data_IF_779645736918
#
_entry.id   IF_779645736918
#
_cell.length_a   1.000
_cell.length_b   1.000
_cell.length_c   1.000
_cell.angle_alpha   90.00
_cell.angle_beta   90.00
_cell.angle_gamma   90.00
#
_symmetry.space_group_name_H-M   'P 1'
#
loop_
_entity.id
_entity.type
_entity.pdbx_description
1 polymer ?
#
# COMPACT_ATOMS: atom_id res chain seq x y z
N UNK A 1 16.59 3.81 6.62
CA UNK A 1 15.59 5.08 7.05
C UNK A 1 15.06 4.73 8.62
N UNK A 2 15.66 5.43 9.29
CA UNK A 2 15.19 5.74 10.35
C UNK A 2 13.96 6.64 10.27
N UNK A 3 12.38 6.11 10.94
CA UNK A 3 11.44 6.76 11.06
C UNK A 3 11.34 7.95 12.03
N UNK A 4 11.70 9.28 11.80
CA UNK A 4 11.58 10.54 12.78
C UNK A 4 10.45 10.61 13.30
N UNK A 5 10.45 9.67 14.77
CA UNK A 5 9.20 10.12 15.55
C UNK A 5 9.33 11.45 15.76
N UNK A 6 9.81 12.22 16.15
CA UNK A 6 9.94 13.21 16.62
C UNK A 6 9.53 14.45 15.39
N UNK A 7 8.84 13.88 14.47
CA UNK A 7 8.76 14.77 13.10
C UNK A 7 7.17 15.23 13.44
N UNK A 8 6.97 16.71 12.65
CA UNK A 8 5.55 17.58 13.73
C UNK A 8 4.93 16.63 12.67
N UNK A 9 3.33 17.04 12.96
CA UNK A 9 2.57 16.15 12.63
C UNK A 9 2.38 16.67 10.78
N UNK A 10 2.82 17.68 10.28
CA UNK A 10 2.36 18.16 8.93
C UNK A 10 3.41 17.13 8.09
N UNK A 11 4.63 16.95 8.62
CA UNK A 11 5.68 16.33 8.10
C UNK A 11 5.45 14.70 7.64
N UNK A 12 4.76 14.18 9.51
CA UNK A 12 4.21 12.47 9.03
C UNK A 12 3.05 12.59 8.02
N UNK A 13 2.22 13.60 7.88
CA UNK A 13 1.07 13.44 7.19
C UNK A 13 1.67 13.39 5.68
N UNK A 14 2.39 14.42 4.98
CA UNK A 14 3.72 14.38 4.25
C UNK A 14 3.85 13.09 3.99
N UNK A 15 4.56 12.59 5.19
CA UNK A 15 5.62 11.14 4.14
C UNK A 15 4.41 10.15 4.26
N UNK A 16 3.08 9.42 5.28
CA UNK A 16 2.49 8.91 4.80
C UNK A 16 1.70 8.54 3.57
N UNK A 17 1.43 10.01 2.66
CA UNK A 17 1.11 10.51 1.74
C UNK A 17 2.09 10.54 0.38
N UNK A 18 3.35 10.67 0.56
CA UNK A 18 3.99 10.14 -0.37
C UNK A 18 4.42 8.56 -0.47
N UNK A 19 4.36 7.81 0.79
CA UNK A 19 4.26 6.45 0.65
C UNK A 19 2.52 5.59 -0.17
N UNK A 20 1.98 5.96 0.37
CA UNK A 20 0.40 5.70 -0.20
C UNK A 20 0.69 6.24 -1.64
N UNK A 21 0.74 7.49 -2.04
CA UNK A 21 1.36 7.63 -3.94
C UNK A 21 2.12 6.25 -4.56
N UNK A 22 2.56 6.07 -4.38
CA UNK A 22 3.80 5.23 -4.75
C UNK A 22 3.23 3.94 -4.82
N UNK A 23 2.13 3.75 -3.49
CA UNK A 23 1.43 2.14 -3.37
C UNK A 23 0.16 2.26 -5.12
N UNK A 24 -0.90 3.52 -4.99
CA UNK A 24 -1.41 3.99 -6.02
C UNK A 24 -1.07 4.06 -7.88
N UNK A 25 0.34 4.52 -7.51
CA UNK A 25 1.15 4.46 -8.91
C UNK A 25 0.94 2.54 -9.37
N UNK A 26 0.84 1.84 -8.78
CA UNK A 26 0.17 0.39 -8.99
C UNK A 26 -1.04 0.08 -9.20
N UNK A 27 -1.40 0.26 -10.89
CA UNK A 27 -2.35 -0.23 -11.29
C UNK A 27 -3.47 -1.40 -10.80
N UNK A 28 -3.54 -2.06 -9.76
CA UNK A 28 -3.79 -3.08 -8.97
C UNK A 28 -5.10 -3.62 -9.22
N UNK A 29 -5.87 -3.50 -10.63
CA UNK A 29 -7.55 -3.39 -10.91
C UNK A 29 -7.74 -4.60 -11.27
N UNK A 30 -8.36 -5.35 -10.26
CA UNK A 30 -9.19 -6.75 -9.90
C UNK A 30 -10.04 -6.87 -11.77
N UNK A 31 -10.74 -6.01 -11.75
CA UNK A 31 -11.57 -6.37 -12.66
C UNK A 31 -11.49 -7.16 -13.89
N UNK A 32 -12.06 -8.39 -14.45
CA UNK A 32 -11.41 -9.04 -15.46
C UNK A 32 -10.76 -8.83 -16.90
N UNK A 33 -11.41 -7.82 -17.43
CA UNK A 33 -10.94 -7.12 -18.33
C UNK A 33 -9.72 -6.30 -18.39
N UNK A 34 -9.19 -5.83 -17.71
CA UNK A 34 -8.03 -4.87 -17.06
C UNK A 34 -7.28 -5.37 -15.81
N UNK A 35 -7.38 -6.63 -15.47
CA UNK A 35 -6.49 -7.18 -14.88
C UNK A 35 -5.17 -7.76 -15.03
N UNK A 36 -4.21 -7.32 -14.17
CA UNK A 36 -2.84 -7.32 -14.90
C UNK A 36 -1.94 -7.82 -13.63
N UNK A 37 -1.28 -8.82 -13.77
CA UNK A 37 -0.40 -9.50 -12.80
C UNK A 37 0.99 -8.79 -12.42
N UNK A 38 1.22 -8.55 -13.05
CA UNK A 38 2.35 -7.81 -13.56
C UNK A 38 1.99 -6.43 -11.95
N UNK A 39 1.43 -5.52 -12.33
CA UNK A 39 0.72 -4.76 -11.30
C UNK A 39 0.70 -5.31 -9.87
N UNK A 40 -0.18 -6.00 -9.55
CA UNK A 40 0.45 -7.19 -8.17
C UNK A 40 1.34 -7.04 -7.64
N UNK A 41 2.51 -7.47 -8.39
CA UNK A 41 4.05 -7.98 -8.15
C UNK A 41 4.66 -7.09 -8.47
N UNK A 42 4.39 -5.46 -8.54
CA UNK A 42 5.04 -3.85 -8.61
C UNK A 42 4.30 -3.99 -7.62
N UNK A 43 3.18 -3.68 -6.91
CA UNK A 43 3.10 -3.80 -5.59
C UNK A 43 3.50 -4.01 -4.18
N UNK A 44 3.61 -5.57 -4.18
CA UNK A 44 4.61 -6.23 -3.72
C UNK A 44 5.79 -5.87 -3.48
N UNK A 45 6.46 -5.58 -4.34
CA UNK A 45 7.94 -4.93 -4.15
C UNK A 45 7.80 -3.50 -3.71
N UNK A 46 7.06 -2.53 -4.32
CA UNK A 46 7.02 -1.11 -3.58
C UNK A 46 7.00 -1.33 -2.31
N UNK A 47 5.74 -2.09 -1.25
CA UNK A 47 5.44 -2.28 -0.06
C UNK A 47 6.80 -2.97 0.75
N UNK A 48 7.46 -3.71 0.37
CA UNK A 48 8.96 -4.45 0.69
C UNK A 48 9.72 -2.84 0.91
N UNK A 49 9.94 -2.17 -0.01
CA UNK A 49 10.90 -1.02 -0.59
C UNK A 49 10.75 -0.37 0.67
N UNK A 50 9.01 0.23 0.88
CA UNK A 50 8.86 0.95 1.69
C UNK A 50 8.35 0.81 3.39
N UNK A 51 8.46 -0.29 3.41
CA UNK A 51 8.45 -0.80 4.78
C UNK A 51 9.21 -2.38 5.40
N UNK A 52 10.92 -1.77 5.08
CA UNK A 52 12.06 -3.21 5.15
C UNK A 52 11.87 -3.07 6.74
N UNK A 53 11.24 -3.01 7.66
CA UNK A 53 11.42 -3.34 9.24
C UNK A 53 10.07 -4.51 9.04
N UNK A 54 8.96 -4.32 8.48
CA UNK A 54 8.00 -5.52 8.65
C UNK A 54 8.96 -6.44 7.65
N UNK A 55 9.12 -6.16 6.24
CA UNK A 55 9.80 -7.25 5.59
C UNK A 55 10.74 -7.92 6.05
N UNK A 56 11.44 -7.73 7.13
CA UNK A 56 13.24 -8.59 7.72
C UNK A 56 12.22 -9.08 8.75
N UNK A 57 10.99 -8.69 9.60
CA UNK A 57 10.90 -9.46 10.89
C UNK A 57 9.70 -9.93 10.81
N UNK A 58 8.51 -9.89 9.56
CA UNK A 58 8.00 -10.56 9.62
C UNK A 58 7.90 -12.20 9.22
N UNK A 59 7.31 -13.16 8.92
CA UNK A 59 7.13 -14.47 8.69
C UNK A 59 6.21 -13.94 7.09
N UNK A 60 6.41 -14.04 6.50
CA UNK A 60 5.80 -13.61 4.79
C UNK A 60 5.14 -14.96 4.44
N UNK A 61 3.84 -14.80 3.97
CA UNK A 61 3.52 -16.04 3.22
C UNK A 61 2.22 -15.70 1.84
N UNK A 62 2.24 -16.11 0.88
CA UNK A 62 1.10 -15.50 -0.07
C UNK A 62 0.04 -16.67 -0.08
N UNK A 63 -1.09 -16.19 -0.19
CA UNK A 63 -2.17 -17.10 -0.33
C UNK A 63 -2.74 -17.26 -1.70
N UNK A 64 -2.80 -18.18 -2.48
CA UNK A 64 -3.37 -17.86 -3.61
C UNK A 64 -2.32 -17.46 -4.66
N UNK A 65 -2.79 -15.71 -5.45
CA UNK A 65 -2.08 -15.43 -6.45
C UNK A 65 -1.54 -14.23 -5.94
N UNK A 66 -2.16 -13.69 -4.76
CA UNK A 66 -2.05 -11.75 -4.39
C UNK A 66 -2.89 -11.85 -3.23
N UNK A 67 -2.74 -12.79 -2.29
CA UNK A 67 -3.24 -12.48 -0.77
C UNK A 67 -2.10 -13.05 0.17
N UNK A 68 -1.87 -11.75 0.70
CA UNK A 68 -0.74 -11.76 1.31
C UNK A 68 -0.78 -11.35 3.25
N UNK A 69 0.29 -12.39 3.25
CA UNK A 69 0.48 -12.58 5.50
C UNK A 69 1.86 -12.07 5.50
N UNK A 70 1.75 -11.18 6.27
CA UNK A 70 2.58 -10.67 7.52
C UNK A 70 2.20 -10.88 8.88
N UNK A 71 3.36 -12.22 9.18
CA UNK A 71 3.20 -12.57 10.65
C UNK A 71 4.02 -11.91 11.38
N UNK A 72 3.79 -11.04 12.77
CA UNK A 72 4.57 -10.75 13.58
C UNK A 72 4.33 -11.36 14.83
N UNK A 73 5.15 -12.11 15.37
CA UNK A 73 5.66 -12.56 16.76
C UNK A 73 5.28 -11.88 17.85
N UNK A 74 5.01 -11.78 18.93
CA UNK A 74 4.77 -11.01 19.68
C UNK A 74 5.32 -11.67 21.47
N UNK A 75 4.93 -11.12 22.00
CA UNK A 75 5.39 -11.60 23.19
C UNK A 75 4.67 -12.53 24.04
N UNK A 76 3.28 -12.40 23.70
CA UNK A 76 2.86 -13.69 23.99
C UNK A 76 1.62 -14.10 22.88
N UNK A 77 1.88 -15.15 22.49
CA UNK A 77 1.61 -16.34 21.51
C UNK A 77 0.16 -16.93 21.58
N UNK A 78 -0.19 -16.32 22.54
CA UNK A 78 -1.63 -17.07 22.95
C UNK A 78 -2.99 -16.30 22.52
N UNK A 79 -2.31 -14.50 22.53
CA UNK A 79 -2.87 -13.46 21.74
C UNK A 79 -2.89 -13.40 20.40
N UNK A 80 -4.02 -13.23 19.27
CA UNK A 80 -2.89 -12.91 18.26
C UNK A 80 -4.48 -11.63 17.82
N UNK A 81 -4.31 -10.69 17.15
CA UNK A 81 -5.10 -9.54 16.40
C UNK A 81 -4.79 -9.39 15.34
N UNK A 82 -5.41 -9.70 14.45
CA UNK A 82 -5.74 -9.24 12.90
C UNK A 82 -5.99 -7.87 12.46
N UNK A 83 -4.89 -7.33 11.68
CA UNK A 83 -5.56 -6.14 10.82
C UNK A 83 -5.19 -6.50 9.31
N UNK A 84 -6.52 -6.21 7.99
CA UNK A 84 -6.87 -6.65 7.37
C UNK A 84 -7.26 -5.43 6.20
N UNK A 85 -6.84 -5.28 5.19
CA UNK A 85 -7.21 -4.29 4.28
C UNK A 85 -6.81 -5.28 2.62
N UNK A 86 -7.43 -4.48 1.90
CA UNK A 86 -7.28 -4.92 0.52
C UNK A 86 -6.77 -3.84 0.04
N UNK A 87 -5.88 -4.49 -1.09
CA UNK A 87 -5.03 -3.69 -2.08
C UNK A 87 -5.44 -4.01 -3.84
N UNK A 88 -6.57 -4.52 -3.95
CA UNK A 88 -6.84 -4.21 -5.36
C UNK A 88 -8.44 -3.21 -5.61
N UNK A 89 -8.26 -2.66 -6.65
CA UNK A 89 -9.24 -1.59 -6.51
C UNK A 89 -9.95 -1.75 -8.01
N UNK A 90 -11.61 -1.57 -8.07
CA UNK A 90 -11.88 -1.08 -9.52
C UNK A 90 -11.37 -0.12 -10.06
N UNK A 91 -12.05 -0.13 -11.50
CA UNK A 91 -11.15 0.45 -12.34
C UNK A 91 -11.49 1.54 -12.25
N UNK A 92 -10.94 2.89 -13.12
CA UNK A 92 -10.98 4.25 -12.79
C UNK A 92 -11.58 4.65 -14.52
N UNK A 93 -12.91 4.92 -14.54
CA UNK A 93 -14.02 5.18 -14.95
C UNK A 93 -14.40 6.94 -15.04
N UNK A 94 -15.02 7.32 -16.51
CA UNK A 94 -15.21 8.65 -16.10
C UNK A 94 -14.47 9.93 -16.47
N UNK A 95 -14.64 10.64 -15.91
CA UNK A 95 -13.49 12.17 -15.97
C UNK A 95 -12.88 12.43 -14.92
N UNK A 96 -11.63 12.70 -14.46
CA UNK A 96 -11.10 12.70 -13.32
C UNK A 96 -10.14 14.05 -13.24
N UNK A 97 -10.31 14.37 -12.25
CA UNK A 97 -9.64 15.92 -12.40
C UNK A 97 -8.11 15.72 -12.55
N UNK A 98 -7.45 14.34 -11.72
CA UNK A 98 -6.15 14.33 -11.22
C UNK A 98 -6.04 12.82 -11.97
N UNK A 99 -5.08 12.64 -12.18
CA UNK A 99 -4.34 11.54 -13.35
C UNK A 99 -5.11 10.00 -12.27
N UNK A 100 -5.71 9.22 -12.36
CA UNK A 100 -6.74 8.16 -11.17
C UNK A 100 -5.43 7.59 -10.32
N UNK A 101 -4.36 7.00 -11.15
CA UNK A 101 -3.26 6.41 -10.94
C UNK A 101 -1.58 7.18 -10.96
N UNK A 102 -1.78 8.27 -11.16
CA UNK A 102 -0.80 9.73 -10.62
C UNK A 102 -0.51 9.17 -9.14
N UNK A 103 -1.07 8.79 -8.10
CA UNK A 103 -0.65 9.46 -7.10
C UNK A 103 -0.54 10.62 -6.52
N UNK A 104 -0.97 11.89 -7.18
CA UNK A 104 -0.71 12.97 -7.15
C UNK A 104 -1.29 13.96 -6.10
N UNK A 105 -0.06 14.56 -5.33
CA UNK A 105 -0.15 14.94 -3.87
C UNK A 105 -0.15 16.66 -3.93
N UNK A 106 -1.45 16.91 -3.93
CA UNK A 106 -1.83 18.64 -4.67
C UNK A 106 -2.90 18.90 -3.77
N UNK A 107 -2.49 20.49 -3.11
CA UNK A 107 -3.46 21.51 -2.15
C UNK A 107 -3.95 20.61 -1.22
N UNK A 108 -3.03 19.71 -0.44
CA UNK A 108 -3.45 19.26 1.05
C UNK A 108 -3.77 17.94 0.48
N UNK A 109 -4.03 17.16 -0.71
CA UNK A 109 -4.78 16.10 -0.84
C UNK A 109 -3.98 15.34 -1.67
N UNK A 110 -4.74 13.86 -1.24
CA UNK A 110 -4.37 12.65 -2.45
C UNK A 110 -5.03 12.45 -3.08
N UNK A 111 -4.90 12.43 -4.82
CA UNK A 111 -5.63 12.33 -5.58
C UNK A 111 -5.03 10.86 -6.21
N UNK A 112 -6.17 9.84 -6.44
CA UNK A 112 -6.06 8.63 -7.20
C UNK A 112 -6.84 7.73 -6.68
N UNK A 113 -7.21 6.92 -7.34
CA UNK A 113 -8.01 5.49 -7.51
C UNK A 113 -7.43 4.68 -5.79
N UNK A 114 -8.33 4.28 -4.52
CA UNK A 114 -7.88 3.68 -4.15
C UNK A 114 -7.31 4.65 -2.70
N UNK A 115 -7.51 5.61 -2.94
CA UNK A 115 -7.06 6.69 -1.85
C UNK A 115 -8.30 6.97 -0.51
#
# INVERSE_FOLDING_TARGET
MTDNINASSGDKAQFYAERLAKMIRCKTVSEKNDFKPEEFLKLRKVVAELFPLVTQKAEFTVFGDDAYLYKLKGKDETRNVMVMSHHDVVEATGDWQEEPFGGVIKDGKLWGRGT
#
